data_IF_211656568278
#
_entry.id   IF_211656568278
#
_cell.length_a   1.000
_cell.length_b   1.000
_cell.length_c   1.000
_cell.angle_alpha   90.00
_cell.angle_beta   90.00
_cell.angle_gamma   90.00
#
_symmetry.space_group_name_H-M   'P 1'
#
loop_
_entity.id
_entity.type
_entity.pdbx_description
1 polymer ?
#
# COMPACT_ATOMS: atom_id res chain seq x y z
N UNK A 1 35.98 -33.77 22.85
CA UNK A 1 36.01 -32.64 22.45
C UNK A 1 35.23 -32.32 21.30
N UNK A 2 33.77 -32.63 21.03
CA UNK A 2 33.02 -32.14 19.90
C UNK A 2 33.16 -31.34 19.40
N UNK A 3 33.13 -31.21 18.26
CA UNK A 3 32.46 -30.38 17.25
C UNK A 3 31.52 -30.03 17.29
N UNK A 4 30.53 -29.42 17.64
CA UNK A 4 29.40 -28.96 17.16
C UNK A 4 29.49 -28.00 15.88
N UNK A 5 29.31 -29.20 14.81
CA UNK A 5 29.03 -28.26 13.37
C UNK A 5 27.76 -27.92 13.16
N UNK A 6 27.43 -26.76 13.41
CA UNK A 6 26.00 -25.48 13.03
C UNK A 6 26.26 -26.47 11.73
N UNK A 7 25.20 -26.95 11.14
CA UNK A 7 24.98 -27.19 9.84
C UNK A 7 23.79 -25.98 9.63
N UNK A 8 23.96 -25.29 9.48
CA UNK A 8 23.27 -23.60 8.93
C UNK A 8 22.85 -24.12 7.44
N UNK A 9 21.17 -24.76 7.54
CA UNK A 9 20.66 -25.29 6.08
C UNK A 9 20.46 -24.06 5.40
N UNK A 10 21.60 -23.95 4.19
CA UNK A 10 21.75 -22.85 3.63
C UNK A 10 20.24 -23.02 2.39
N UNK A 11 19.34 -22.47 2.56
CA UNK A 11 18.10 -23.07 1.79
C UNK A 11 18.30 -21.92 0.49
N UNK A 12 18.20 -22.57 -0.31
CA UNK A 12 18.64 -21.99 -1.92
C UNK A 12 17.50 -20.63 -2.08
N UNK A 13 17.52 -19.41 -2.74
CA UNK A 13 16.85 -18.75 -3.48
C UNK A 13 15.56 -19.09 -4.10
N UNK A 14 15.92 -20.11 -4.82
CA UNK A 14 14.74 -21.00 -5.43
C UNK A 14 13.60 -21.73 -4.76
N UNK A 15 14.61 -22.33 -3.38
CA UNK A 15 13.37 -23.15 -2.56
C UNK A 15 12.82 -22.09 -1.54
N UNK A 16 13.09 -20.77 -1.24
CA UNK A 16 12.70 -19.65 -0.72
C UNK A 16 11.32 -19.10 -1.35
N UNK A 17 11.82 -19.21 -2.52
CA UNK A 17 10.08 -18.54 -3.79
C UNK A 17 9.61 -19.57 -3.42
N UNK A 18 9.88 -20.63 -4.17
CA UNK A 18 8.67 -22.22 -3.38
C UNK A 18 7.87 -22.10 -2.64
N UNK A 19 8.83 -21.95 -1.53
CA UNK A 19 7.84 -21.84 0.14
C UNK A 19 7.22 -20.55 -0.10
N UNK A 20 8.04 -19.52 -0.11
CA UNK A 20 6.58 -18.60 -0.01
C UNK A 20 5.73 -18.47 -0.74
N UNK A 21 5.21 -18.95 -2.07
CA UNK A 21 4.34 -19.11 -3.41
C UNK A 21 3.27 -20.20 -2.61
N UNK A 22 4.05 -21.17 -2.00
CA UNK A 22 3.03 -21.87 -1.58
C UNK A 22 2.58 -21.80 0.01
N UNK A 23 3.16 -21.44 0.70
CA UNK A 23 2.38 -20.74 1.72
C UNK A 23 1.30 -19.77 1.92
N UNK A 24 2.07 -18.70 0.66
CA UNK A 24 0.59 -17.85 -0.01
C UNK A 24 -0.87 -18.73 -0.54
N UNK A 25 -0.42 -19.54 -1.63
CA UNK A 25 -1.33 -19.95 -2.23
C UNK A 25 -2.41 -21.49 -0.90
N UNK A 26 -1.57 -21.38 0.04
CA UNK A 26 -1.92 -22.62 1.18
C UNK A 26 -3.08 -21.61 1.75
N UNK A 27 -2.83 -20.42 1.80
CA UNK A 27 -3.84 -19.63 2.82
C UNK A 27 -4.98 -19.23 1.73
N UNK A 28 -4.59 -19.11 0.99
CA UNK A 28 -5.47 -18.60 -0.12
C UNK A 28 -6.88 -19.41 -0.39
N UNK A 29 -6.11 -20.83 -0.46
CA UNK A 29 -6.74 -22.19 -0.55
C UNK A 29 -7.64 -22.31 0.67
N UNK A 30 -7.13 -22.02 1.72
CA UNK A 30 -7.37 -22.19 2.94
C UNK A 30 -9.59 -21.53 3.50
N UNK A 31 -8.85 -20.17 3.01
CA UNK A 31 -9.80 -19.72 2.57
C UNK A 31 -11.05 -19.72 1.39
N UNK A 32 -10.63 -20.06 0.99
CA UNK A 32 -11.77 -20.59 -0.42
C UNK A 32 -12.61 -21.75 0.30
N UNK A 33 -11.56 -22.97 1.04
CA UNK A 33 -12.31 -24.17 1.42
C UNK A 33 -13.06 -23.12 2.74
N UNK A 34 -12.66 -22.58 3.52
CA UNK A 34 -13.52 -22.32 4.58
C UNK A 34 -15.10 -21.23 3.75
N UNK A 35 -15.08 -20.81 2.90
CA UNK A 35 -15.92 -20.40 2.36
C UNK A 35 -16.68 -21.28 1.64
N UNK A 36 -16.49 -22.07 0.88
CA UNK A 36 -17.17 -23.23 0.53
C UNK A 36 -17.81 -23.79 1.42
N UNK A 37 -17.33 -24.16 2.35
CA UNK A 37 -18.08 -25.01 3.78
C UNK A 37 -19.56 -24.06 4.30
N UNK A 38 -18.76 -23.12 4.76
CA UNK A 38 -20.00 -21.89 5.07
C UNK A 38 -20.73 -21.17 4.15
N UNK A 39 -20.55 -21.52 2.98
CA UNK A 39 -21.58 -20.83 2.20
C UNK A 39 -21.65 -19.72 1.55
N UNK A 40 -20.17 -19.21 1.46
CA UNK A 40 -19.61 -17.77 1.65
C UNK A 40 -19.92 -16.84 2.85
N UNK A 41 -20.39 -17.46 4.08
CA UNK A 41 -20.48 -16.63 5.25
C UNK A 41 -18.97 -15.95 5.60
N UNK A 42 -17.98 -16.90 5.47
CA UNK A 42 -16.25 -16.61 5.83
C UNK A 42 -15.85 -15.74 5.07
N UNK A 43 -15.99 -15.34 3.58
CA UNK A 43 -15.64 -14.28 2.88
C UNK A 43 -16.25 -12.75 3.09
N UNK A 44 -17.76 -13.16 3.23
CA UNK A 44 -18.45 -11.67 3.95
C UNK A 44 -18.32 -11.30 5.02
N UNK A 45 -18.00 -12.11 5.99
CA UNK A 45 -17.21 -12.07 7.33
C UNK A 45 -16.12 -11.45 7.00
N UNK A 46 -15.24 -12.27 6.64
CA UNK A 46 -13.99 -10.87 6.60
C UNK A 46 -13.46 -10.11 5.42
N UNK A 47 -14.46 -9.82 4.36
CA UNK A 47 -14.02 -9.01 3.63
C UNK A 47 -15.53 -7.56 3.87
N UNK A 48 -16.50 -8.19 4.30
CA UNK A 48 -17.88 -7.02 4.10
C UNK A 48 -18.41 -6.96 5.61
N UNK A 49 -17.07 -7.22 6.54
CA UNK A 49 -17.93 -7.00 8.24
C UNK A 49 -19.02 -5.96 8.32
N UNK A 50 -18.84 -5.08 7.18
CA UNK A 50 -19.66 -3.84 7.23
C UNK A 50 -20.10 -3.52 6.42
N UNK A 51 -21.20 -4.29 5.12
CA UNK A 51 -21.39 -3.89 3.97
C UNK A 51 -21.94 -2.62 3.51
N UNK A 52 -22.23 -1.59 4.49
CA UNK A 52 -22.98 -0.55 4.50
C UNK A 52 -21.29 0.53 3.85
N UNK A 53 -19.88 0.17 4.47
CA UNK A 53 -19.01 1.08 4.60
C UNK A 53 -17.65 0.61 3.31
N UNK A 54 -18.34 -0.42 2.30
CA UNK A 54 -17.66 -0.47 0.77
C UNK A 54 -17.03 1.03 0.65
N UNK A 55 -15.68 1.30 0.43
CA UNK A 55 -15.47 1.95 -0.33
C UNK A 55 -15.13 3.43 0.93
N UNK A 56 -15.76 2.93 1.88
CA UNK A 56 -15.60 3.68 3.39
C UNK A 56 -14.05 4.90 2.95
N UNK A 57 -12.80 4.44 2.97
CA UNK A 57 -11.87 5.19 3.57
C UNK A 57 -11.97 6.25 2.58
N UNK A 58 -12.06 5.77 1.18
CA UNK A 58 -11.64 6.50 0.49
C UNK A 58 -12.93 8.16 -0.17
N UNK A 59 -14.23 7.42 -0.09
CA UNK A 59 -15.11 8.58 0.16
C UNK A 59 -15.72 8.95 1.21
N UNK A 60 -15.09 9.04 2.14
CA UNK A 60 -14.93 9.69 3.66
C UNK A 60 -13.91 10.70 3.56
N UNK A 61 -13.07 10.26 3.20
CA UNK A 61 -11.42 11.03 2.86
C UNK A 61 -12.19 12.22 1.73
N UNK A 62 -12.78 11.97 0.44
CA UNK A 62 -13.04 13.08 -0.48
C UNK A 62 -13.80 13.88 0.35
N UNK A 63 -14.85 13.70 1.31
CA UNK A 63 -15.29 14.79 2.07
C UNK A 63 -15.09 15.55 3.17
N UNK A 64 -13.96 14.34 3.85
CA UNK A 64 -13.44 15.56 4.50
C UNK A 64 -11.99 16.56 4.12
N UNK A 65 -11.78 15.60 2.76
CA UNK A 65 -9.90 16.21 2.20
C UNK A 65 -10.33 17.47 2.24
N UNK A 66 -11.18 18.15 1.96
CA UNK A 66 -11.67 20.10 2.35
C UNK A 66 -10.90 20.92 3.41
N UNK A 67 -10.89 20.10 4.95
CA UNK A 67 -10.28 20.48 6.24
C UNK A 67 -9.77 19.37 6.56
N UNK A 68 -8.53 19.26 5.77
CA UNK A 68 -7.51 18.55 6.50
C UNK A 68 -7.15 19.13 7.84
N UNK A 69 -7.57 19.73 8.87
CA UNK A 69 -7.08 19.96 9.90
C UNK A 69 -8.13 20.35 10.43
N UNK A 70 -9.08 20.55 10.51
CA UNK A 70 -10.25 20.44 11.15
C UNK A 70 -11.15 19.15 10.95
N UNK A 71 -10.73 18.30 10.09
CA UNK A 71 -11.68 16.97 10.60
C UNK A 71 -10.83 16.05 11.93
N UNK A 72 -11.70 14.79 12.42
CA UNK A 72 -11.23 14.10 13.19
C UNK A 72 -10.39 13.30 12.44
N UNK A 73 -10.29 13.89 10.99
CA UNK A 73 -8.62 12.87 10.19
C UNK A 73 -8.00 11.84 10.52
N UNK A 74 -8.23 10.41 10.23
CA UNK A 74 -7.45 9.11 10.30
C UNK A 74 -6.24 9.04 9.68
N UNK A 75 -5.67 9.96 8.89
CA UNK A 75 -4.94 10.30 7.89
C UNK A 75 -4.37 11.50 8.06
N UNK A 76 -2.67 11.42 8.02
CA UNK A 76 -1.95 12.93 7.65
C UNK A 76 -2.12 13.66 6.52
N UNK A 77 -1.39 15.08 6.44
CA UNK A 77 -2.22 16.22 5.56
C UNK A 77 -2.02 15.69 4.42
N UNK A 78 -1.04 15.66 3.63
CA UNK A 78 -0.76 14.82 2.40
C UNK A 78 -1.31 13.76 1.60
N UNK A 79 -2.41 12.60 2.64
CA UNK A 79 -3.42 12.01 1.95
C UNK A 79 -4.56 12.69 1.72
N UNK A 80 -4.75 13.73 2.79
CA UNK A 80 -6.12 14.53 2.35
C UNK A 80 -6.17 15.35 1.10
N UNK A 81 -5.01 15.89 0.79
CA UNK A 81 -4.58 16.39 -0.68
C UNK A 81 -4.86 15.75 -1.72
N UNK A 82 -4.40 14.57 -1.36
CA UNK A 82 -4.46 13.73 -2.68
C UNK A 82 -5.97 13.03 -2.66
N UNK A 83 -6.43 12.84 -1.81
CA UNK A 83 -8.44 12.46 -2.02
C UNK A 83 -8.52 13.95 -2.49
N UNK A 84 -8.22 14.85 -2.22
CA UNK A 84 -8.85 16.36 -2.65
C UNK A 84 -8.74 16.73 -3.65
N UNK A 85 -7.57 16.17 -4.66
CA UNK A 85 -7.52 16.36 -5.93
C UNK A 85 -8.82 15.04 -6.95
N UNK A 86 -8.75 14.06 -6.42
CA UNK A 86 -9.86 13.04 -6.87
C UNK A 86 -11.12 13.72 -6.18
N UNK A 87 -11.57 14.28 -5.46
CA UNK A 87 -12.66 14.99 -4.95
C UNK A 87 -13.17 16.05 -5.95
N UNK A 88 -12.00 16.75 -6.70
CA UNK A 88 -12.95 17.69 -7.77
C UNK A 88 -13.39 16.95 -8.83
N UNK A 89 -13.43 15.86 -9.19
CA UNK A 89 -14.11 15.00 -10.08
C UNK A 89 -16.02 15.22 -9.28
N UNK A 90 -16.12 15.23 -8.18
CA UNK A 90 -17.27 15.04 -7.59
C UNK A 90 -18.21 16.98 -7.30
N UNK A 91 -19.17 17.08 -8.01
CA UNK A 91 -19.32 18.19 -7.53
C UNK A 91 -19.46 18.51 -5.83
N UNK A 92 -19.47 19.82 -5.93
CA UNK A 92 -19.39 20.38 -4.45
C UNK A 92 -20.89 20.09 -3.61
N UNK A 93 -22.13 19.86 -4.17
CA UNK A 93 -23.06 19.71 -3.89
C UNK A 93 -23.25 18.41 -3.09
N UNK A 94 -23.03 17.37 -3.98
CA UNK A 94 -22.79 15.92 -3.78
C UNK A 94 -22.32 15.30 -2.89
N UNK A 95 -21.22 16.33 -2.30
CA UNK A 95 -19.64 16.44 -1.25
C UNK A 95 -20.14 16.76 -0.04
N UNK A 96 -21.15 17.84 -0.07
CA UNK A 96 -21.73 18.42 1.12
C UNK A 96 -23.11 17.06 1.99
N UNK A 97 -23.56 16.58 0.99
CA UNK A 97 -24.93 15.73 1.61
C UNK A 97 -23.86 14.63 2.48
N UNK A 98 -22.45 14.39 2.11
CA UNK A 98 -21.95 13.31 2.93
C UNK A 98 -21.59 12.02 2.23
N UNK A 99 -20.97 11.42 2.40
CA UNK A 99 -20.11 10.20 2.47
C UNK A 99 -21.00 9.28 1.56
N UNK A 100 -22.25 8.72 1.58
CA UNK A 100 -23.35 8.02 1.01
C UNK A 100 -23.46 8.81 -0.23
N UNK A 101 -23.92 9.36 -0.01
CA UNK A 101 -24.19 10.58 -1.50
C UNK A 101 -23.21 10.78 -2.69
N UNK A 102 -21.74 10.72 -2.22
CA UNK A 102 -20.70 10.79 -3.02
C UNK A 102 -20.39 9.12 -3.42
N UNK A 103 -20.49 8.52 -2.60
CA UNK A 103 -20.25 6.96 -3.24
C UNK A 103 -21.80 5.95 -4.20
N UNK A 104 -22.87 6.63 -3.75
CA UNK A 104 -23.83 6.39 -4.80
C UNK A 104 -23.69 7.59 -6.12
N UNK A 105 -23.07 8.29 -6.13
CA UNK A 105 -23.25 9.67 -7.63
C UNK A 105 -22.43 8.47 -8.40
N UNK A 106 -22.57 8.50 -9.74
CA UNK A 106 -21.94 8.52 -10.91
C UNK A 106 -20.09 9.07 -10.51
N UNK A 107 -20.10 10.48 -10.68
CA UNK A 107 -18.94 11.12 -10.18
C UNK A 107 -18.30 10.49 -9.46
N UNK A 108 -18.89 10.28 -8.09
CA UNK A 108 -18.05 9.54 -7.12
C UNK A 108 -17.76 8.38 -7.76
N UNK A 109 -18.10 7.38 -8.27
CA UNK A 109 -17.71 5.86 -8.95
C UNK A 109 -16.74 6.49 -9.68
N UNK A 110 -16.90 7.45 -10.18
CA UNK A 110 -15.71 7.43 -11.76
C UNK A 110 -14.41 7.79 -11.09
N UNK A 111 -14.60 8.45 -9.78
CA UNK A 111 -13.42 9.28 -9.27
C UNK A 111 -12.84 8.50 -8.37
N UNK A 112 -13.70 7.09 -8.16
CA UNK A 112 -12.81 5.63 -7.00
C UNK A 112 -12.16 5.20 -8.45
N UNK A 113 -13.12 4.95 -9.44
CA UNK A 113 -12.48 4.35 -10.74
C UNK A 113 -11.13 4.73 -11.18
N UNK A 114 -10.56 5.76 -11.21
CA UNK A 114 -9.84 6.58 -11.75
C UNK A 114 -8.64 6.35 -10.59
N UNK A 115 -8.88 6.26 -9.59
CA UNK A 115 -7.63 6.42 -8.10
C UNK A 115 -7.86 4.85 -8.31
N UNK A 116 -8.49 3.57 -7.91
CA UNK A 116 -7.96 2.59 -8.07
C UNK A 116 -7.56 2.07 -9.32
N UNK A 117 -7.18 2.78 -10.42
CA UNK A 117 -6.60 2.44 -11.92
C UNK A 117 -5.35 2.77 -11.51
N UNK A 118 -5.42 3.80 -10.97
CA UNK A 118 -3.62 4.30 -10.66
C UNK A 118 -3.35 3.89 -9.74
N UNK A 119 -3.56 2.89 -8.71
CA UNK A 119 -3.10 2.42 -7.70
C UNK A 119 -2.88 0.78 -8.25
N UNK A 120 -3.37 0.41 -9.05
CA UNK A 120 -3.04 -1.20 -9.31
C UNK A 120 -2.39 -0.95 -10.70
N UNK A 121 -2.51 0.34 -11.57
CA UNK A 121 -1.11 0.96 -12.38
C UNK A 121 0.37 0.77 -11.71
N UNK A 122 0.27 1.52 -10.49
CA UNK A 122 1.61 1.76 -9.97
C UNK A 122 1.96 0.44 -9.34
N UNK A 123 1.13 -0.01 -8.68
CA UNK A 123 1.70 -1.71 -8.13
C UNK A 123 2.17 -2.47 -9.23
N UNK A 124 1.45 -2.60 -10.82
CA UNK A 124 1.77 -3.21 -11.54
C UNK A 124 3.60 -3.13 -12.01
N UNK A 125 3.83 -1.43 -12.51
CA UNK A 125 5.33 -1.01 -12.59
C UNK A 125 5.86 -1.49 -11.33
N UNK A 126 5.57 -1.06 -10.29
CA UNK A 126 7.11 -1.72 -9.11
C UNK A 126 6.86 -3.09 -9.34
N UNK A 127 6.36 -4.02 -9.94
CA UNK A 127 6.66 -5.53 -10.20
C UNK A 127 7.18 -5.61 -11.17
N UNK A 128 6.97 -5.07 -12.31
CA UNK A 128 7.78 -5.01 -13.39
C UNK A 128 8.73 -4.45 -13.12
N UNK A 129 9.28 -3.61 -12.77
CA UNK A 129 10.85 -2.87 -12.33
C UNK A 129 11.56 -3.78 -11.77
N UNK A 130 11.08 -4.35 -10.43
CA UNK A 130 11.94 -4.12 -9.35
C UNK A 130 11.66 -5.79 -9.32
N UNK A 131 11.08 -6.46 -9.28
CA UNK A 131 10.62 -7.47 -9.42
C UNK A 131 11.59 -8.53 -10.01
N UNK A 132 12.76 -9.28 -9.53
CA UNK A 132 13.59 -10.27 -10.38
C UNK A 132 12.93 -11.44 -10.65
N UNK A 133 12.97 -11.55 -11.91
CA UNK A 133 11.97 -13.11 -12.34
C UNK A 133 11.59 -13.05 -14.39
N UNK A 134 10.90 -13.80 -14.22
CA UNK A 134 10.79 -13.62 -15.58
C UNK A 134 9.17 -13.36 -15.96
N UNK A 135 8.55 -13.04 -16.51
CA UNK A 135 7.46 -12.25 -17.18
C UNK A 135 6.54 -13.60 -16.56
N UNK A 136 6.51 -15.14 -16.15
CA UNK A 136 5.63 -15.80 -15.26
C UNK A 136 5.88 -15.61 -14.01
N UNK A 137 6.69 -15.31 -13.42
CA UNK A 137 7.19 -15.30 -12.09
C UNK A 137 6.59 -13.93 -11.57
N UNK A 138 6.72 -13.18 -12.36
CA UNK A 138 5.78 -11.54 -12.10
C UNK A 138 4.82 -11.59 -12.20
N UNK A 139 3.91 -12.31 -13.16
CA UNK A 139 2.25 -12.87 -13.13
C UNK A 139 2.12 -13.23 -11.98
N UNK A 140 2.91 -14.27 -11.37
CA UNK A 140 2.38 -15.44 -10.11
C UNK A 140 2.62 -15.26 -9.07
N UNK A 141 3.81 -13.62 -9.22
CA UNK A 141 3.45 -12.91 -8.12
C UNK A 141 2.63 -11.99 -8.07
N UNK A 142 2.40 -11.10 -8.62
CA UNK A 142 1.05 -9.94 -9.01
C UNK A 142 -0.19 -10.77 -8.43
N UNK A 143 -0.45 -11.87 -9.37
CA UNK A 143 -1.81 -12.47 -8.43
C UNK A 143 -1.58 -12.99 -7.25
N UNK A 144 -0.85 -13.56 -6.64
CA UNK A 144 -0.49 -13.75 -5.40
C UNK A 144 -0.71 -12.37 -4.33
N UNK A 145 -0.35 -11.67 -4.93
CA UNK A 145 -0.50 -10.41 -3.91
C UNK A 145 -1.75 -9.78 -4.36
N UNK A 146 -2.22 -9.72 -5.35
CA UNK A 146 -3.84 -9.46 -5.60
C UNK A 146 -4.67 -10.52 -4.82
N UNK A 147 -4.83 -11.37 -4.62
CA UNK A 147 -5.70 -12.31 -3.76
C UNK A 147 -5.34 -12.61 -2.83
N UNK A 148 -4.51 -11.71 -2.00
CA UNK A 148 -3.78 -11.85 -0.93
C UNK A 148 -4.71 -11.31 0.04
N UNK A 149 -5.10 -11.93 1.21
CA UNK A 149 -6.37 -11.20 2.36
C UNK A 149 -5.86 -10.13 2.79
N UNK A 150 -5.02 -9.50 2.91
CA UNK A 150 -4.39 -8.11 3.34
C UNK A 150 -5.08 -6.93 1.75
N UNK A 151 -4.55 -7.81 0.51
CA UNK A 151 -4.83 -6.62 -0.33
C UNK A 151 -6.34 -6.56 -0.79
N UNK A 152 -6.95 -7.69 -1.01
CA UNK A 152 -8.37 -7.79 -1.02
C UNK A 152 -9.03 -6.57 0.54
N UNK A 153 -8.71 -6.66 1.52
CA UNK A 153 -9.38 -5.80 2.13
C UNK A 153 -9.42 -4.39 1.94
N UNK A 154 -7.57 -3.86 1.62
CA UNK A 154 -7.32 -2.95 0.96
C UNK A 154 -8.06 -2.40 -0.16
N UNK A 155 -8.49 -3.17 -1.35
CA UNK A 155 -9.02 -3.49 -2.25
C UNK A 155 -11.02 -2.55 -1.86
N UNK A 156 -11.02 -3.65 -1.29
CA UNK A 156 -12.24 -3.35 -0.35
C UNK A 156 -13.19 -2.09 -0.03
N UNK A 157 -11.65 -1.62 0.63
CA UNK A 157 -11.71 -0.10 2.06
C UNK A 157 -11.82 1.01 0.55
N UNK A 158 -10.94 0.48 -0.54
CA UNK A 158 -10.31 1.63 -1.64
C UNK A 158 -9.59 2.40 -0.47
N UNK A 159 -8.70 1.92 0.22
CA UNK A 159 -7.52 2.31 1.30
C UNK A 159 -6.41 3.21 0.55
N UNK A 160 -5.95 4.44 0.93
CA UNK A 160 -4.72 4.86 0.68
C UNK A 160 -3.21 4.23 0.36
N UNK A 161 -3.43 3.32 1.15
CA UNK A 161 -1.84 2.18 1.20
C UNK A 161 -1.83 2.03 -0.05
N UNK A 162 -2.63 1.29 -0.94
CA UNK A 162 -2.56 0.88 -2.03
C UNK A 162 -1.51 1.55 -2.96
N UNK A 163 -1.61 3.03 -2.81
CA UNK A 163 0.02 4.53 -3.13
C UNK A 163 1.15 4.26 -2.30
N UNK A 164 0.89 3.94 -1.15
CA UNK A 164 1.88 3.64 -0.21
C UNK A 164 2.98 2.55 -0.01
N UNK A 165 2.09 1.15 -0.82
CA UNK A 165 2.68 0.08 -0.89
C UNK A 165 3.89 0.33 -2.16
N UNK A 166 3.50 0.83 -3.40
CA UNK A 166 4.40 0.82 -4.20
C UNK A 166 6.00 1.65 -3.75
N UNK A 167 5.74 3.40 -3.22
CA UNK A 167 6.35 3.98 -2.93
C UNK A 167 7.42 3.22 -1.56
N UNK A 168 6.91 2.08 -0.49
CA UNK A 168 7.60 1.40 -0.22
C UNK A 168 8.72 0.63 -0.70
N UNK A 169 8.12 0.24 -1.20
CA UNK A 169 8.80 -0.57 -2.40
C UNK A 169 9.76 -0.67 -3.07
N UNK A 170 9.82 1.15 -3.65
CA UNK A 170 10.83 1.34 -4.88
C UNK A 170 11.80 1.99 -3.25
N UNK A 171 11.90 2.65 -1.93
CA UNK A 171 12.47 2.67 -1.13
C UNK A 171 13.52 1.78 -1.30
N UNK A 172 12.51 0.43 -0.18
CA UNK A 172 13.44 -0.93 -0.07
C UNK A 172 14.53 -1.53 -0.69
N UNK A 173 13.76 -1.18 -2.35
CA UNK A 173 14.74 -2.01 -3.21
C UNK A 173 15.87 -0.79 -3.54
N UNK A 174 15.96 0.50 -3.56
CA UNK A 174 16.99 1.18 -3.48
C UNK A 174 17.86 2.03 -2.63
N UNK A 175 17.35 2.28 -1.16
CA UNK A 175 17.88 2.93 0.01
C UNK A 175 19.14 2.58 -0.31
N UNK A 176 19.83 1.33 -0.43
CA UNK A 176 21.45 0.92 -0.10
C UNK A 176 21.97 0.98 -1.57
N UNK A 177 21.56 1.45 -2.64
CA UNK A 177 22.33 1.75 -4.10
C UNK A 177 22.97 2.70 -4.19
N UNK A 178 24.34 1.97 -4.26
CA UNK A 178 25.24 3.13 -5.05
C UNK A 178 25.04 3.85 -5.55
N UNK A 179 24.41 4.06 -6.35
CA UNK A 179 23.97 5.32 -7.38
C UNK A 179 22.98 5.97 -6.56
N UNK A 180 23.81 7.42 -6.41
CA UNK A 180 23.68 8.21 -6.17
C UNK A 180 21.65 9.04 -6.12
N UNK A 181 21.64 9.38 -7.42
CA UNK A 181 19.35 9.06 -7.90
C UNK A 181 18.86 8.70 -7.80
N UNK A 182 19.67 7.23 -7.29
CA UNK A 182 18.06 6.11 -7.04
C UNK A 182 17.86 6.01 -5.53
N UNK A 183 19.07 6.71 -4.51
CA UNK A 183 19.21 6.42 -3.55
C UNK A 183 18.69 8.17 -2.67
N UNK A 184 18.42 9.07 -3.79
CA UNK A 184 17.77 10.46 -3.35
C UNK A 184 16.16 9.72 -3.86
N UNK A 185 15.63 9.22 -5.24
CA UNK A 185 14.86 9.11 -5.19
C UNK A 185 13.97 7.80 -4.53
N UNK A 186 14.87 6.79 -4.00
CA UNK A 186 14.20 5.92 -2.79
C UNK A 186 13.97 6.98 -1.23
N UNK A 187 14.17 7.97 -1.01
CA UNK A 187 14.03 8.87 0.15
C UNK A 187 12.85 9.72 0.01
N UNK A 188 12.68 10.15 -1.20
CA UNK A 188 11.70 10.79 -1.68
C UNK A 188 10.51 10.04 -1.64
N UNK A 189 10.60 8.64 -2.03
CA UNK A 189 9.52 7.58 -2.23
C UNK A 189 9.20 7.47 -0.64
N UNK A 190 10.13 7.68 0.53
CA UNK A 190 10.09 7.48 1.97
C UNK A 190 9.28 8.30 2.33
N UNK A 191 9.42 9.58 2.29
CA UNK A 191 8.76 10.39 2.95
C UNK A 191 7.37 10.90 2.51
N UNK A 192 7.50 10.53 1.00
CA UNK A 192 6.02 10.63 0.57
C UNK A 192 5.09 9.70 1.16
N UNK A 193 5.53 8.19 1.21
CA UNK A 193 5.08 6.96 1.66
C UNK A 193 4.38 7.32 3.72
N UNK A 194 5.55 8.08 4.43
CA UNK A 194 5.26 8.67 5.30
C UNK A 194 4.40 9.90 5.89
N UNK A 195 4.16 10.95 4.94
CA UNK A 195 3.63 11.82 4.71
C UNK A 195 2.20 11.22 4.35
N UNK A 196 1.53 10.72 3.47
CA UNK A 196 0.82 9.91 3.27
C UNK A 196 0.26 8.68 4.63
N UNK A 197 1.01 8.37 5.32
CA UNK A 197 0.99 7.18 6.16
C UNK A 197 1.85 7.57 7.39
N UNK A 198 1.77 7.74 8.47
CA UNK A 198 3.13 7.60 9.59
C UNK A 198 4.22 6.15 9.53
N UNK A 199 3.25 5.52 9.77
CA UNK A 199 3.89 3.86 10.10
C UNK A 199 5.54 3.57 8.81
N UNK A 200 5.12 4.01 7.75
CA UNK A 200 6.83 3.96 6.84
C UNK A 200 7.83 4.63 7.26
N UNK A 201 7.57 5.75 8.13
CA UNK A 201 8.75 6.27 8.36
C UNK A 201 9.77 5.50 9.68
N UNK A 202 9.09 4.27 9.96
CA UNK A 202 9.82 3.48 11.34
C UNK A 202 11.12 3.15 9.92
N UNK A 203 10.55 2.72 8.57
CA UNK A 203 11.79 2.72 7.88
C UNK A 203 12.86 3.39 7.89
N UNK A 204 12.95 4.91 8.10
CA UNK A 204 13.99 5.69 8.36
C UNK A 204 15.21 5.39 8.99
N UNK A 205 14.72 4.25 9.98
CA UNK A 205 16.03 3.19 11.02
C UNK A 205 16.90 2.95 10.34
N UNK A 206 16.22 2.59 8.66
CA UNK A 206 17.65 1.86 8.22
C UNK A 206 18.91 2.52 7.18
N UNK A 207 18.44 3.89 7.16
CA UNK A 207 19.05 4.77 7.15
C UNK A 207 20.30 5.42 7.72
N UNK A 208 19.55 5.65 9.03
CA UNK A 208 20.32 5.51 10.59
C UNK A 208 21.40 4.04 10.84
N UNK A 209 20.80 3.35 10.65
CA UNK A 209 21.69 1.87 10.84
C UNK A 209 23.28 2.06 9.38
N UNK A 210 23.16 2.73 8.58
CA UNK A 210 24.50 3.16 7.37
C UNK A 210 24.90 4.12 8.26
N UNK A 211 25.17 5.05 9.10
CA UNK A 211 25.54 5.69 9.90
C UNK A 211 25.82 7.14 8.82
N UNK A 212 25.26 7.41 8.12
CA UNK A 212 24.90 8.53 6.95
C UNK A 212 23.98 9.54 7.62
N UNK A 213 24.54 10.40 8.70
CA UNK A 213 23.72 11.63 8.99
C UNK A 213 23.45 12.62 8.55
N UNK A 214 24.27 12.98 7.27
CA UNK A 214 24.09 13.54 6.30
C UNK A 214 22.58 13.21 4.84
N UNK A 215 22.39 11.77 4.92
CA UNK A 215 21.69 11.74 4.44
C UNK A 215 20.35 11.48 5.19
N UNK A 216 20.13 11.43 6.27
CA UNK A 216 19.27 11.39 7.52
C UNK A 216 18.40 12.61 7.57
N UNK A 217 19.52 13.97 7.44
CA UNK A 217 19.36 15.25 7.57
C UNK A 217 18.11 15.38 6.38
N UNK A 218 18.89 15.20 5.26
CA UNK A 218 18.09 15.14 3.69
C UNK A 218 17.01 14.21 3.98
N UNK A 219 16.90 13.67 4.29
CA UNK A 219 15.30 12.66 4.37
C UNK A 219 14.60 13.35 5.14
N UNK A 220 14.68 14.18 6.22
CA UNK A 220 13.87 14.93 7.13
C UNK A 220 13.67 16.26 6.75
N UNK A 221 14.83 16.73 5.54
CA UNK A 221 14.61 18.06 5.27
C UNK A 221 13.32 18.36 4.10
N UNK A 222 12.83 16.76 3.27
CA UNK A 222 12.34 16.26 2.52
C UNK A 222 10.50 16.71 3.25
N UNK A 223 10.49 16.09 4.26
CA UNK A 223 9.07 15.99 4.94
C UNK A 223 9.12 17.60 5.48
N UNK A 224 10.15 18.36 6.00
CA UNK A 224 9.85 19.50 6.71
C UNK A 224 9.72 20.64 5.57
N UNK A 225 9.38 20.71 4.43
CA UNK A 225 9.22 21.42 3.16
C UNK A 225 7.42 21.42 3.25
N UNK A 226 6.73 20.26 3.95
CA UNK A 226 5.39 20.37 3.71
C UNK A 226 4.36 21.25 4.98
N UNK A 227 5.68 21.30 5.93
CA UNK A 227 4.62 22.43 7.23
C UNK A 227 4.45 23.87 7.25
N UNK A 228 5.36 24.64 5.92
CA UNK A 228 5.19 25.62 5.67
C UNK A 228 4.28 25.91 4.50
#
# INVERSE_FOLDING_TARGET
>A
TGMNQDVKMHISIKQKKIIFYGLMWAGIMNVLILSIQSSGETINNLLFCQQNQTFLDYFESIVYGKYPYEANGSYPPLAYLIFGLFGRFVPREIRTEGFFSVRDSQMGMFSLAIFMTICLFLIYSFINVYFIGNNIEKFVFGMTLLFSLPMLFLLERANIVLLVMPLVGVYLYNYDSEILYKRHFAYICLSLAAGIKIYPAILGLLIIRRRDFKEVLSCLMYRSEEHT
#
